data_IF_804124379227
#
_entry.id   IF_804124379227
#
_cell.length_a   1.000
_cell.length_b   1.000
_cell.length_c   1.000
_cell.angle_alpha   90.00
_cell.angle_beta   90.00
_cell.angle_gamma   90.00
#
_symmetry.space_group_name_H-M   'P 1'
#
loop_
_entity.id
_entity.type
_entity.pdbx_description
1 polymer ?
#
# COMPACT_ATOMS: atom_id res chain seq x y z
N UNK A 1 19.78 -30.60 25.56
CA UNK A 1 18.67 -29.78 24.79
C UNK A 1 19.21 -28.47 24.34
N UNK A 2 20.76 -28.57 24.22
CA UNK A 2 21.03 -27.02 24.34
C UNK A 2 21.73 -26.55 22.94
N UNK A 3 21.36 -27.28 21.93
CA UNK A 3 21.73 -27.43 20.40
C UNK A 3 20.40 -26.96 19.72
N UNK A 4 19.16 -27.22 20.02
CA UNK A 4 17.72 -26.82 19.60
C UNK A 4 17.55 -25.32 20.41
N UNK A 5 17.17 -24.57 19.04
CA UNK A 5 16.85 -23.50 18.87
C UNK A 5 15.71 -22.93 20.10
N UNK A 6 15.69 -21.53 20.73
CA UNK A 6 14.75 -21.38 21.79
C UNK A 6 13.63 -22.35 21.88
N UNK A 7 12.56 -21.38 20.19
CA UNK A 7 11.38 -21.21 20.24
C UNK A 7 11.29 -22.78 19.84
N UNK A 8 12.04 -23.13 19.45
CA UNK A 8 11.73 -25.11 19.38
C UNK A 8 11.76 -25.85 20.70
N UNK A 9 12.27 -25.53 21.28
CA UNK A 9 12.59 -26.45 23.35
C UNK A 9 11.13 -26.95 23.32
N UNK A 10 10.28 -26.12 23.00
CA UNK A 10 9.06 -26.64 23.69
C UNK A 10 8.60 -27.54 23.03
N UNK A 11 8.33 -27.83 21.26
CA UNK A 11 8.18 -28.66 20.22
C UNK A 11 9.31 -30.05 20.80
N UNK A 12 10.46 -29.68 20.84
CA UNK A 12 11.15 -30.98 21.24
C UNK A 12 10.74 -32.08 22.08
N UNK A 13 10.05 -31.21 23.25
CA UNK A 13 9.57 -31.71 24.59
C UNK A 13 8.15 -32.38 24.09
N UNK A 14 7.59 -31.84 23.41
CA UNK A 14 6.17 -32.26 23.04
C UNK A 14 6.59 -33.76 22.16
N UNK A 15 7.30 -33.97 21.16
CA UNK A 15 7.70 -34.67 20.55
C UNK A 15 8.02 -35.82 21.62
N UNK A 16 8.86 -35.69 22.42
CA UNK A 16 9.22 -36.66 23.06
C UNK A 16 8.32 -37.45 23.77
N UNK A 17 7.34 -36.34 24.43
CA UNK A 17 6.45 -37.25 25.39
C UNK A 17 5.12 -37.38 24.28
N UNK A 18 5.01 -37.39 22.95
CA UNK A 18 4.10 -38.18 22.23
C UNK A 18 4.81 -39.18 21.55
N UNK A 19 6.25 -39.17 21.58
CA UNK A 19 6.99 -41.00 21.57
C UNK A 19 6.57 -41.53 22.17
N UNK A 20 6.67 -41.11 23.68
CA UNK A 20 6.97 -42.24 24.56
C UNK A 20 5.31 -42.79 25.14
N UNK A 21 4.49 -41.56 24.48
CA UNK A 21 2.81 -41.97 25.19
C UNK A 21 1.84 -42.43 23.91
N UNK A 22 2.43 -41.79 22.64
CA UNK A 22 1.74 -42.81 21.78
C UNK A 22 2.39 -43.77 20.76
N UNK A 23 3.81 -43.99 21.02
CA UNK A 23 4.89 -44.93 20.57
C UNK A 23 5.48 -44.23 19.07
N UNK A 24 4.75 -43.20 18.73
CA UNK A 24 5.86 -42.66 17.18
C UNK A 24 5.11 -41.35 17.20
N UNK A 25 6.55 -40.48 16.48
CA UNK A 25 6.08 -39.06 16.47
C UNK A 25 7.29 -38.36 15.20
N UNK A 26 6.99 -37.23 14.38
CA UNK A 26 7.61 -37.01 13.39
C UNK A 26 7.71 -34.73 13.94
N UNK A 27 9.04 -34.52 14.02
CA UNK A 27 8.79 -33.14 14.03
C UNK A 27 10.61 -32.80 13.16
N UNK A 28 10.01 -31.34 13.14
CA UNK A 28 10.88 -30.13 12.30
C UNK A 28 11.07 -29.07 13.47
N UNK A 29 12.99 -28.90 13.17
CA UNK A 29 13.58 -28.08 14.48
C UNK A 29 14.39 -27.41 13.64
N UNK A 30 14.91 -26.47 14.40
CA UNK A 30 16.06 -25.81 14.32
C UNK A 30 17.28 -26.14 14.83
N UNK A 31 18.12 -26.67 14.68
CA UNK A 31 19.09 -27.13 15.29
C UNK A 31 20.55 -26.21 14.88
N UNK A 32 21.26 -25.94 16.16
CA UNK A 32 22.60 -24.90 15.72
C UNK A 32 23.49 -26.79 15.59
N UNK A 33 24.41 -26.44 14.40
CA UNK A 33 25.31 -27.66 14.34
C UNK A 33 26.53 -27.31 14.74
N UNK A 34 27.81 -28.78 14.98
CA UNK A 34 28.69 -28.60 15.85
C UNK A 34 29.52 -27.20 15.97
N UNK A 35 29.79 -26.62 13.99
CA UNK A 35 30.34 -25.62 13.57
C UNK A 35 29.82 -24.26 13.56
N UNK A 36 28.68 -24.39 14.49
CA UNK A 36 27.66 -22.64 14.99
C UNK A 36 26.88 -22.95 14.05
N UNK A 37 26.86 -23.63 12.85
CA UNK A 37 25.93 -22.81 11.52
C UNK A 37 24.24 -23.63 12.31
N UNK A 38 23.35 -22.56 11.92
CA UNK A 38 22.03 -23.13 12.16
C UNK A 38 21.64 -24.20 11.20
N UNK A 39 20.65 -25.30 11.02
CA UNK A 39 20.44 -26.03 9.89
C UNK A 39 19.43 -26.21 10.63
N UNK A 40 18.38 -27.24 9.75
CA UNK A 40 16.78 -27.59 9.93
C UNK A 40 16.60 -29.60 10.19
N UNK A 41 16.28 -29.72 11.44
CA UNK A 41 16.34 -31.00 10.76
C UNK A 41 15.21 -32.16 11.09
N UNK A 42 14.69 -32.63 10.22
CA UNK A 42 13.56 -33.86 10.47
C UNK A 42 13.59 -34.79 11.65
N UNK A 43 12.94 -34.75 12.54
CA UNK A 43 13.44 -36.06 13.85
C UNK A 43 11.90 -36.92 13.48
N UNK A 44 12.34 -37.91 13.66
CA UNK A 44 11.46 -38.98 13.47
C UNK A 44 11.63 -39.92 14.76
N UNK A 45 10.98 -40.67 14.98
CA UNK A 45 11.32 -41.66 16.79
C UNK A 45 9.89 -42.56 16.83
N UNK A 46 9.98 -43.82 17.01
CA UNK A 46 9.12 -44.57 16.92
C UNK A 46 9.88 -45.54 17.90
N UNK A 47 9.00 -46.08 19.28
CA UNK A 47 9.06 -46.60 20.01
C UNK A 47 8.87 -48.22 19.91
N UNK A 48 9.90 -49.09 19.79
CA UNK A 48 9.50 -50.27 19.38
C UNK A 48 9.08 -51.27 20.72
N UNK A 49 9.37 -51.36 21.56
CA UNK A 49 8.96 -51.58 22.83
C UNK A 49 9.54 -50.59 24.21
N UNK A 50 9.07 -50.87 25.40
CA UNK A 50 9.23 -50.57 26.78
C UNK A 50 10.57 -50.05 26.89
N UNK A 51 11.49 -50.13 26.04
CA UNK A 51 13.34 -50.41 26.43
C UNK A 51 13.66 -49.76 25.27
N UNK A 52 13.23 -49.55 24.35
CA UNK A 52 13.97 -49.41 22.79
C UNK A 52 12.85 -48.07 22.06
N UNK A 53 14.05 -47.19 21.51
CA UNK A 53 13.82 -46.28 20.77
C UNK A 53 15.01 -46.38 19.50
N UNK A 54 13.96 -45.97 18.23
CA UNK A 54 14.47 -46.36 16.86
C UNK A 54 14.50 -44.81 16.86
N UNK A 55 14.99 -43.83 16.31
CA UNK A 55 15.53 -42.13 15.77
C UNK A 55 15.95 -42.47 14.54
N UNK A 56 15.48 -41.38 13.54
CA UNK A 56 15.97 -41.16 12.77
C UNK A 56 15.60 -39.64 12.36
N UNK A 57 17.23 -38.73 11.73
CA UNK A 57 17.28 -37.47 11.67
C UNK A 57 17.98 -37.34 10.17
N UNK A 58 17.01 -36.26 9.26
CA UNK A 58 17.57 -36.01 7.87
C UNK A 58 18.03 -34.39 8.15
N UNK A 59 18.64 -33.73 7.73
CA UNK A 59 19.55 -32.63 7.21
C UNK A 59 18.42 -32.28 6.30
N UNK A 60 17.40 -30.91 6.81
CA UNK A 60 16.53 -30.26 5.49
C UNK A 60 16.51 -28.90 5.44
N UNK A 61 17.60 -29.00 5.21
CA UNK A 61 18.14 -27.53 5.33
C UNK A 61 17.99 -27.18 3.66
N UNK A 62 18.34 -27.62 2.98
CA UNK A 62 17.71 -27.86 1.53
C UNK A 62 16.13 -27.91 0.62
N UNK A 63 15.49 -28.28 1.76
CA UNK A 63 13.98 -28.49 1.45
C UNK A 63 13.31 -26.96 1.91
N UNK A 64 14.11 -26.84 2.99
CA UNK A 64 13.43 -25.79 3.54
C UNK A 64 13.62 -24.57 3.00
N UNK A 65 14.97 -24.22 2.24
CA UNK A 65 15.44 -23.09 1.31
C UNK A 65 14.68 -23.27 0.21
N UNK A 66 14.23 -24.67 -0.38
CA UNK A 66 13.70 -24.38 -1.46
C UNK A 66 12.32 -24.38 -1.27
N UNK A 67 11.21 -24.25 -0.14
CA UNK A 67 10.48 -23.76 0.37
C UNK A 67 9.94 -22.66 0.75
N UNK A 68 11.30 -21.99 0.72
CA UNK A 68 11.20 -20.60 1.39
C UNK A 68 11.50 -19.73 -0.13
N UNK A 69 12.25 -20.28 -1.45
CA UNK A 69 12.19 -19.49 -2.53
C UNK A 69 11.31 -19.92 -3.32
N UNK A 70 10.88 -21.01 -3.37
CA UNK A 70 9.16 -21.24 -3.79
C UNK A 70 8.38 -20.37 -3.31
N UNK A 71 8.26 -20.05 -1.92
CA UNK A 71 7.44 -18.80 -1.31
C UNK A 71 7.87 -17.57 -1.89
N UNK A 72 8.71 -17.02 -1.76
CA UNK A 72 9.45 -15.88 -2.17
C UNK A 72 9.02 -15.28 -3.48
N UNK A 73 9.15 -16.39 -4.54
CA UNK A 73 9.19 -15.97 -5.71
C UNK A 73 7.46 -16.18 -6.18
N UNK A 74 6.30 -17.05 -5.93
CA UNK A 74 5.40 -16.97 -5.50
C UNK A 74 4.64 -15.42 -4.68
N UNK A 75 5.23 -14.52 -3.44
CA UNK A 75 4.63 -13.69 -3.11
C UNK A 75 5.79 -11.99 -3.01
N UNK A 76 6.76 -12.11 -3.21
CA UNK A 76 7.67 -11.11 -3.42
C UNK A 76 8.18 -10.72 -5.21
N UNK A 77 8.77 -9.62 -5.47
CA UNK A 77 8.97 -9.11 -6.33
C UNK A 77 10.59 -9.48 -6.23
N UNK A 78 11.22 -9.95 -7.24
CA UNK A 78 12.41 -10.16 -7.38
C UNK A 78 13.68 -9.16 -7.29
N UNK A 79 13.25 -7.85 -7.80
CA UNK A 79 14.17 -7.09 -7.54
C UNK A 79 14.17 -6.40 -6.60
N UNK A 80 12.92 -5.92 -5.82
CA UNK A 80 12.63 -5.11 -4.49
C UNK A 80 12.96 -5.75 -3.92
N UNK A 81 12.17 -6.90 -3.85
CA UNK A 81 11.77 -7.82 -2.51
C UNK A 81 10.16 -6.97 -1.90
N UNK A 82 9.70 -6.60 -2.43
CA UNK A 82 7.93 -5.78 -1.61
C UNK A 82 7.18 -7.11 -2.82
N UNK A 83 5.96 -6.64 -1.51
CA UNK A 83 4.74 -7.47 -2.03
C UNK A 83 4.66 -7.61 -3.71
N UNK A 84 4.38 -8.59 -4.26
CA UNK A 84 3.81 -8.90 -5.77
C UNK A 84 2.40 -9.06 -5.69
N UNK A 85 2.25 -9.08 -6.99
CA UNK A 85 0.80 -8.81 -7.54
C UNK A 85 -0.79 -9.97 -6.29
N UNK A 86 0.06 -11.50 -6.15
CA UNK A 86 -0.57 -12.46 -5.74
C UNK A 86 -0.32 -11.84 -3.65
N UNK A 87 0.65 -11.56 -3.47
CA UNK A 87 0.73 -11.04 -1.72
C UNK A 87 -0.66 -9.69 -1.81
N UNK A 88 -0.07 -8.85 -2.52
CA UNK A 88 -0.87 -7.63 -2.54
C UNK A 88 -2.23 -8.00 -2.67
N UNK A 89 -2.85 -8.73 -3.45
CA UNK A 89 -4.04 -9.43 -3.38
C UNK A 89 -4.90 -9.36 -1.82
N UNK A 90 -3.87 -10.92 -1.77
CA UNK A 90 -3.93 -11.71 -0.56
C UNK A 90 -4.25 -10.63 1.19
N UNK A 91 -3.53 -9.49 0.93
CA UNK A 91 -3.48 -9.03 1.69
C UNK A 91 -4.41 -7.64 1.85
N UNK A 92 -4.75 -7.44 0.54
CA UNK A 92 -5.95 -6.47 0.30
C UNK A 92 -7.15 -6.63 0.50
N UNK A 93 -7.74 -8.35 0.60
CA UNK A 93 -9.02 -9.08 1.06
C UNK A 93 -8.69 -9.09 2.39
N UNK A 94 -8.06 -9.21 2.99
CA UNK A 94 -7.65 -9.40 4.01
C UNK A 94 -7.85 -8.05 4.57
N UNK A 95 -7.65 -7.16 4.22
CA UNK A 95 -7.42 -5.92 5.03
C UNK A 95 -9.08 -5.17 5.26
N UNK A 96 -9.81 -5.48 3.79
CA UNK A 96 -11.16 -5.39 3.83
C UNK A 96 -11.82 -6.06 4.63
N UNK A 97 -11.62 -7.46 5.05
CA UNK A 97 -12.53 -8.37 5.57
C UNK A 97 -12.33 -7.52 7.36
N UNK A 98 -11.17 -7.65 7.69
CA UNK A 98 -11.20 -6.46 8.78
C UNK A 98 -11.41 -5.29 9.01
N UNK A 99 -11.72 -4.74 7.99
CA UNK A 99 -12.52 -3.17 7.87
C UNK A 99 -13.78 -3.49 7.79
N UNK A 100 -14.28 -4.49 7.39
CA UNK A 100 -15.75 -4.96 7.37
C UNK A 100 -16.45 -4.83 8.69
N UNK A 101 -15.48 -6.07 9.00
CA UNK A 101 -15.70 -6.58 10.65
C UNK A 101 -15.15 -5.48 11.94
N UNK A 102 -14.80 -4.56 11.97
CA UNK A 102 -14.22 -3.45 12.49
C UNK A 102 -14.93 -2.26 12.69
N UNK A 103 -15.94 -2.09 11.10
CA UNK A 103 -16.11 -1.20 11.24
C UNK A 103 -15.09 0.62 10.61
N UNK A 104 -14.14 -0.06 10.16
CA UNK A 104 -12.62 0.86 9.56
C UNK A 104 -12.70 0.86 8.51
N UNK A 105 -12.07 1.98 7.76
CA UNK A 105 -11.34 1.83 6.40
C UNK A 105 -10.37 1.35 6.27
N UNK A 106 -10.44 1.32 4.35
CA UNK A 106 -8.68 0.86 4.16
C UNK A 106 -8.47 1.87 3.30
N UNK A 107 -7.16 2.49 3.40
CA UNK A 107 -6.44 3.59 2.08
C UNK A 107 -6.00 2.50 1.54
N UNK A 108 -5.99 2.98 0.13
CA UNK A 108 -5.02 2.32 -1.03
C UNK A 108 -4.48 3.60 -1.51
N UNK A 109 -2.89 3.81 -1.80
CA UNK A 109 -2.31 4.54 -2.75
C UNK A 109 -1.87 4.07 -3.64
N UNK A 110 -1.57 4.37 -4.80
CA UNK A 110 -1.31 4.33 -5.90
C UNK A 110 -0.12 5.58 -6.22
N UNK A 111 1.00 4.77 -6.07
CA UNK A 111 2.63 5.59 -6.26
C UNK A 111 3.18 4.97 -7.55
N UNK A 112 3.25 6.30 -8.72
CA UNK A 112 4.05 6.48 -10.10
C UNK A 112 5.59 7.02 -10.30
N UNK A 113 5.83 6.53 -10.70
CA UNK A 113 7.73 7.31 -10.67
C UNK A 113 7.50 8.10 -11.88
N UNK A 114 8.06 9.21 -11.88
CA UNK A 114 7.56 10.44 -12.66
C UNK A 114 9.25 10.10 -13.42
N UNK A 115 9.00 10.33 -15.26
CA UNK A 115 10.58 10.52 -15.70
C UNK A 115 11.43 8.93 -15.66
N UNK A 116 10.69 7.74 -15.01
CA UNK A 116 11.79 6.59 -14.85
C UNK A 116 12.15 5.72 -16.04
N UNK A 117 11.31 6.00 -17.18
CA UNK A 117 11.55 6.23 -18.14
C UNK A 117 12.45 6.55 -18.69
N UNK A 118 13.12 8.03 -18.60
CA UNK A 118 14.07 8.83 -18.65
C UNK A 118 15.36 8.52 -18.20
N UNK A 119 15.28 7.86 -16.90
CA UNK A 119 16.17 7.78 -16.02
C UNK A 119 16.94 6.12 -16.96
N UNK A 120 16.12 5.39 -17.12
CA UNK A 120 16.79 4.05 -18.09
C UNK A 120 16.97 4.60 -19.01
N UNK A 121 16.39 5.44 -19.97
CA UNK A 121 17.00 6.01 -21.18
C UNK A 121 18.53 6.45 -21.09
N UNK A 122 18.42 7.41 -19.79
CA UNK A 122 19.68 8.04 -19.78
C UNK A 122 21.16 7.24 -19.23
N UNK A 123 20.32 6.04 -18.29
CA UNK A 123 21.30 6.04 -16.92
C UNK A 123 21.66 5.17 -16.90
N UNK A 124 20.59 3.99 -18.16
CA UNK A 124 20.65 2.33 -18.22
C UNK A 124 19.64 2.19 -17.41
N UNK A 125 19.43 0.68 -17.60
CA UNK A 125 18.34 -0.24 -16.49
C UNK A 125 18.99 -0.59 -15.07
N UNK A 126 21.01 -0.61 -15.42
CA UNK A 126 21.07 -1.42 -13.94
C UNK A 126 20.86 0.08 -12.77
N UNK A 127 20.78 1.26 -13.55
CA UNK A 127 20.23 2.62 -12.88
C UNK A 127 19.06 3.00 -11.95
N UNK A 128 18.16 2.29 -12.83
CA UNK A 128 17.08 2.77 -12.82
C UNK A 128 16.82 1.70 -11.99
N UNK A 129 16.88 0.28 -11.66
CA UNK A 129 17.21 -1.15 -10.87
C UNK A 129 17.30 -0.99 -9.26
N UNK A 130 18.73 -0.19 -9.14
CA UNK A 130 18.96 0.37 -7.93
C UNK A 130 17.84 1.49 -7.50
N UNK A 131 17.64 2.74 -7.98
CA UNK A 131 16.67 3.24 -8.07
C UNK A 131 15.62 2.85 -7.44
N UNK A 132 14.71 1.79 -8.08
CA UNK A 132 13.54 0.79 -7.56
C UNK A 132 13.73 0.22 -6.47
N UNK A 133 14.87 -0.54 -6.12
CA UNK A 133 15.73 -0.55 -4.97
C UNK A 133 15.68 0.19 -3.56
N UNK A 134 16.12 1.22 -3.66
CA UNK A 134 16.06 2.15 -2.79
C UNK A 134 14.55 2.87 -2.40
N UNK A 135 13.98 3.04 -3.62
CA UNK A 135 12.30 3.54 -3.13
C UNK A 135 11.61 2.42 -2.31
N UNK A 136 11.76 1.42 -2.41
CA UNK A 136 11.07 0.10 -1.89
C UNK A 136 12.04 0.12 -0.65
N UNK A 137 13.22 0.21 -0.43
CA UNK A 137 13.54 0.28 1.17
C UNK A 137 13.07 1.08 1.88
N UNK A 138 12.65 2.59 1.15
CA UNK A 138 12.68 3.53 2.32
C UNK A 138 11.01 3.88 2.42
N UNK A 139 10.32 3.07 1.25
CA UNK A 139 8.60 3.06 1.58
C UNK A 139 8.34 1.90 2.45
N UNK A 140 9.19 0.82 2.35
CA UNK A 140 8.94 -0.23 3.71
C UNK A 140 9.16 0.16 5.42
N UNK A 141 10.05 1.19 5.45
CA UNK A 141 10.73 1.69 6.40
C UNK A 141 9.46 2.77 7.34
N UNK A 142 8.70 3.69 5.81
CA UNK A 142 7.66 4.51 6.09
C UNK A 142 6.50 3.77 6.88
N UNK A 143 6.23 2.79 6.87
CA UNK A 143 5.16 2.32 6.93
C UNK A 143 4.82 0.66 7.88
N UNK A 144 3.54 1.37 8.88
CA UNK A 144 4.02 -0.04 9.88
C UNK A 144 3.81 -1.14 9.39
N UNK A 145 4.30 -2.27 10.51
CA UNK A 145 3.71 -4.05 10.03
C UNK A 145 2.54 -3.92 9.99
N UNK A 146 1.71 -3.57 10.12
CA UNK A 146 0.52 -4.11 8.92
C UNK A 146 0.02 -3.36 8.06
N UNK A 147 0.93 -2.47 7.58
CA UNK A 147 0.42 -2.13 6.01
C UNK A 147 1.39 -2.50 5.20
N UNK A 148 0.86 -3.07 4.37
CA UNK A 148 1.63 -3.84 2.55
C UNK A 148 1.82 -2.41 1.45
N UNK A 149 3.70 -2.60 1.74
CA UNK A 149 3.83 -1.98 0.18
C UNK A 149 4.13 -3.48 -0.93
N UNK A 150 3.91 -2.63 -2.09
CA UNK A 150 3.30 -3.55 -3.10
C UNK A 150 4.11 -3.44 -4.38
N UNK A 151 4.67 -3.74 -5.17
CA UNK A 151 5.46 -3.45 -6.52
C UNK A 151 4.38 -3.95 -7.77
N UNK A 152 3.50 -3.32 -7.96
CA UNK A 152 2.20 -3.99 -9.07
C UNK A 152 2.90 -3.36 -10.38
N UNK A 153 2.19 -3.75 -11.62
CA UNK A 153 2.54 -3.29 -13.09
C UNK A 153 1.20 -2.51 -12.91
N UNK A 154 0.84 -1.48 -14.02
CA UNK A 154 0.05 -0.71 -14.21
C UNK A 154 -1.10 -1.42 -15.10
N UNK A 155 -0.79 -2.86 -15.92
CA UNK A 155 -2.09 -3.70 -15.91
C UNK A 155 -2.90 -4.22 -14.39
N UNK A 156 -1.96 -4.32 -13.69
CA UNK A 156 -2.22 -4.94 -12.31
C UNK A 156 -3.17 -3.55 -11.24
N UNK A 157 -2.21 -2.96 -11.42
CA UNK A 157 -2.57 -1.14 -11.04
C UNK A 157 -4.24 -1.10 -11.41
N UNK A 158 -4.45 -1.27 -12.90
CA UNK A 158 -5.74 -1.20 -13.59
C UNK A 158 -6.87 -2.00 -13.22
N UNK A 159 -6.58 -3.65 -13.16
CA UNK A 159 -7.43 -4.12 -12.94
C UNK A 159 -8.22 -4.05 -11.89
N UNK A 160 -7.12 -3.48 -10.54
CA UNK A 160 -7.56 -3.92 -8.93
C UNK A 160 -8.42 -2.28 -8.63
N UNK A 161 -8.16 -1.08 -9.09
CA UNK A 161 -8.78 -0.21 -9.40
C UNK A 161 -10.26 -0.05 -10.02
N UNK A 162 -10.25 -0.97 -10.89
CA UNK A 162 -11.65 -1.92 -12.08
C UNK A 162 -12.39 -2.27 -10.80
N UNK A 163 -11.77 -3.18 -10.20
CA UNK A 163 -12.73 -4.02 -9.21
C UNK A 163 -13.20 -3.22 -7.68
N UNK A 164 -12.30 -2.48 -7.22
CA UNK A 164 -12.70 -1.06 -6.40
C UNK A 164 -13.93 -0.67 -6.65
N UNK A 165 -13.93 0.09 -8.26
CA UNK A 165 -14.55 1.15 -8.54
C UNK A 165 -15.90 -0.06 -8.80
N UNK A 166 -15.71 -0.67 -9.24
CA UNK A 166 -16.90 -1.59 -9.15
C UNK A 166 -17.70 -2.14 -8.06
N UNK A 167 -16.94 -2.26 -6.81
CA UNK A 167 -17.60 -2.18 -5.77
C UNK A 167 -17.98 -1.16 -4.85
N UNK A 168 -17.83 -0.14 -5.82
CA UNK A 168 -18.65 1.73 -5.26
C UNK A 168 -17.74 2.29 -4.63
N UNK A 169 -15.68 1.73 -4.54
CA UNK A 169 -15.40 2.44 -3.96
C UNK A 169 -14.64 3.72 -5.27
N UNK A 170 -14.43 4.63 -4.79
CA UNK A 170 -14.68 5.94 -5.86
C UNK A 170 -12.46 6.45 -5.28
N UNK A 171 -12.56 6.36 -6.39
CA UNK A 171 -11.21 6.81 -7.17
C UNK A 171 -10.54 8.17 -7.48
N UNK A 172 -10.03 8.39 -6.93
CA UNK A 172 -9.43 9.60 -7.06
C UNK A 172 -7.62 10.24 -7.40
N UNK A 173 -7.67 11.00 -8.50
CA UNK A 173 -6.28 10.96 -9.14
C UNK A 173 -5.59 12.56 -8.79
N UNK A 174 -4.47 12.29 -8.02
CA UNK A 174 -4.23 13.51 -6.98
C UNK A 174 -2.49 13.95 -8.05
N UNK A 175 -2.19 15.34 -7.47
CA UNK A 175 -1.59 16.21 -8.34
C UNK A 175 -1.56 16.66 -9.36
N UNK A 176 -2.76 16.52 -10.50
CA UNK A 176 -3.00 16.66 -11.50
C UNK A 176 -2.56 18.26 -12.12
N UNK A 177 -1.62 17.80 -13.83
CA UNK A 177 -1.26 19.35 -13.80
C UNK A 177 0.18 19.49 -13.81
N UNK A 178 0.91 18.63 -12.86
CA UNK A 178 2.27 19.07 -12.43
C UNK A 178 3.50 17.99 -13.39
N UNK A 179 2.15 17.03 -14.07
CA UNK A 179 3.48 15.83 -15.15
C UNK A 179 2.54 15.32 -16.09
N UNK A 180 3.67 14.63 -16.47
CA UNK A 180 3.06 14.05 -18.26
C UNK A 180 1.92 12.78 -17.79
N UNK A 181 2.28 11.98 -16.66
CA UNK A 181 1.71 10.91 -16.56
C UNK A 181 -0.30 11.24 -16.41
N UNK A 182 -0.51 12.52 -15.62
CA UNK A 182 -1.72 12.57 -15.48
C UNK A 182 -3.21 12.24 -16.77
N UNK A 183 -2.68 12.57 -18.10
CA UNK A 183 -3.70 12.14 -18.95
C UNK A 183 -3.92 10.58 -19.03
N UNK A 184 -2.72 9.96 -19.41
CA UNK A 184 -2.33 8.08 -19.80
C UNK A 184 -2.97 7.79 -18.49
N UNK A 185 -2.93 8.27 -17.14
CA UNK A 185 -3.42 7.76 -15.78
C UNK A 185 -5.34 7.92 -16.03
N UNK A 186 -5.58 8.74 -16.57
CA UNK A 186 -7.14 9.44 -16.39
C UNK A 186 -7.89 8.51 -17.69
N UNK A 187 -6.84 8.08 -18.48
CA UNK A 187 -7.66 7.02 -19.80
C UNK A 187 -7.32 5.42 -19.04
N UNK A 188 -6.37 4.52 -18.60
CA UNK A 188 -6.38 3.65 -17.88
C UNK A 188 -7.39 3.05 -16.69
N UNK A 189 -7.46 4.06 -15.79
CA UNK A 189 -7.73 3.96 -14.49
C UNK A 189 -9.84 4.70 -14.38
N UNK A 190 -10.23 3.47 -13.51
CA UNK A 190 -11.74 4.04 -13.65
C UNK A 190 -11.70 5.47 -12.48
N UNK A 191 -11.49 7.02 -12.91
CA UNK A 191 -11.40 8.14 -12.11
C UNK A 191 -12.61 8.84 -11.84
N UNK A 192 -13.10 8.70 -10.63
CA UNK A 192 -14.06 9.63 -9.93
C UNK A 192 -13.71 11.17 -9.89
N UNK A 193 -12.32 11.25 -8.99
CA UNK A 193 -12.13 12.68 -8.97
C UNK A 193 -10.95 13.12 -9.20
N UNK A 194 -10.71 14.26 -10.04
CA UNK A 194 -9.34 14.81 -10.43
C UNK A 194 -9.10 15.95 -9.19
N UNK A 195 -7.32 15.86 -8.44
CA UNK A 195 -7.51 16.81 -7.16
C UNK A 195 -6.23 17.54 -8.25
N UNK A 196 -6.71 18.99 -8.27
CA UNK A 196 -6.19 19.94 -8.92
C UNK A 196 -4.88 20.72 -8.13
N UNK A 197 -3.44 20.15 -8.37
CA UNK A 197 -2.41 21.02 -7.59
C UNK A 197 -2.47 21.85 -7.53
N UNK A 198 -1.57 22.45 -5.84
CA UNK A 198 -2.22 23.27 -4.96
C UNK A 198 -1.15 24.70 -5.62
N UNK A 199 0.35 23.96 -6.63
CA UNK A 199 0.89 25.35 -7.34
C UNK A 199 0.13 26.04 -8.21
N UNK A 200 -0.80 25.55 -8.93
CA UNK A 200 -1.62 26.33 -9.76
C UNK A 200 -2.68 27.15 -8.97
N UNK A 201 -2.64 26.34 -7.97
CA UNK A 201 -4.29 27.09 -7.34
C UNK A 201 -3.59 28.56 -6.44
N UNK A 202 -2.01 28.25 -6.31
CA UNK A 202 -1.42 29.27 -5.29
C UNK A 202 -1.54 30.72 -6.03
N UNK A 203 -1.35 30.58 -7.61
CA UNK A 203 -1.10 32.33 -8.15
C UNK A 203 -1.99 31.98 -8.93
N UNK A 204 -3.46 31.45 -8.45
CA UNK A 204 -4.69 31.73 -9.70
C UNK A 204 -5.21 32.90 -10.08
N UNK A 205 -5.20 33.79 -8.83
CA UNK A 205 -5.79 35.31 -9.16
C UNK A 205 -4.50 36.24 -10.18
N UNK A 206 -2.80 36.09 -9.65
CA UNK A 206 -2.34 36.91 -10.23
C UNK A 206 -1.43 35.87 -11.93
N UNK A 207 -1.49 35.30 -11.73
CA UNK A 207 -1.59 34.52 -12.83
C UNK A 207 -2.56 34.15 -14.06
N UNK A 208 -2.40 34.57 -15.47
CA UNK A 208 -3.24 34.26 -16.09
C UNK A 208 -3.50 32.64 -16.79
N UNK A 209 -1.63 32.21 -17.04
CA UNK A 209 -1.48 30.59 -17.35
C UNK A 209 -2.35 29.79 -16.10
N UNK A 210 -2.22 30.11 -15.01
CA UNK A 210 -2.25 28.88 -13.75
C UNK A 210 -3.84 28.94 -13.96
N UNK A 211 -4.46 30.08 -14.41
CA UNK A 211 -5.90 30.45 -14.13
C UNK A 211 -6.37 29.45 -15.43
N UNK A 212 -5.79 29.53 -16.74
CA UNK A 212 -5.98 28.87 -17.92
C UNK A 212 -6.25 27.35 -17.87
N UNK A 213 -4.84 26.89 -17.11
CA UNK A 213 -4.67 25.20 -16.29
C UNK A 213 -5.76 25.19 -15.58
N UNK A 214 -6.39 25.60 -14.35
CA UNK A 214 -7.22 25.45 -13.81
C UNK A 214 -8.42 25.36 -14.27
N UNK A 215 -8.68 26.00 -15.23
CA UNK A 215 -10.07 26.45 -15.64
C UNK A 215 -10.07 24.94 -16.81
N UNK A 216 -9.39 24.79 -17.63
CA UNK A 216 -8.66 23.36 -18.64
C UNK A 216 -9.31 22.41 -18.12
N UNK A 217 -8.87 22.10 -16.74
CA UNK A 217 -8.49 21.20 -15.77
C UNK A 217 -10.13 20.81 -15.52
N UNK A 218 -11.02 21.86 -14.77
CA UNK A 218 -12.17 21.81 -14.23
C UNK A 218 -13.25 21.33 -15.59
N UNK A 219 -12.83 22.05 -17.54
CA UNK A 219 -13.72 21.69 -17.84
C UNK A 219 -13.47 20.42 -18.46
N UNK A 220 -11.79 19.58 -18.06
CA UNK A 220 -11.90 17.86 -18.56
C UNK A 220 -12.63 17.15 -18.02
N UNK A 221 -12.65 17.59 -16.97
CA UNK A 221 -13.36 16.64 -15.03
C UNK A 221 -15.14 17.04 -15.92
N UNK A 222 -15.72 17.98 -16.37
CA UNK A 222 -16.61 18.03 -16.78
C UNK A 222 -17.28 17.51 -17.73
N UNK A 223 -16.36 17.28 -19.07
CA UNK A 223 -16.83 16.87 -20.03
C UNK A 223 -16.66 14.96 -19.62
N UNK A 224 -16.10 14.57 -18.95
CA UNK A 224 -15.67 13.17 -18.43
C UNK A 224 -16.76 12.78 -17.48
N UNK A 225 -17.44 13.54 -16.78
CA UNK A 225 -18.09 13.22 -15.59
C UNK A 225 -17.26 12.90 -14.30
N UNK A 226 -16.58 13.30 -14.40
CA UNK A 226 -15.36 14.07 -13.11
C UNK A 226 -15.26 15.10 -11.84
N UNK A 227 -15.86 14.76 -11.12
CA UNK A 227 -15.87 15.75 -10.29
C UNK A 227 -13.87 16.67 -10.37
N UNK A 228 -14.20 17.37 -9.84
CA UNK A 228 -12.86 18.41 -9.59
C UNK A 228 -12.22 18.64 -8.27
N UNK A 229 -11.70 18.55 -7.53
CA UNK A 229 -11.03 19.39 -6.08
C UNK A 229 -10.00 20.20 -6.34
N UNK A 230 -9.88 21.60 -6.50
CA UNK A 230 -8.52 22.25 -5.60
C UNK A 230 -7.97 22.28 -4.64
N UNK A 231 -6.89 22.04 -4.87
CA UNK A 231 -6.12 21.74 -3.47
C UNK A 231 -5.32 23.61 -3.17
N UNK A 232 -4.58 23.70 -1.96
CA UNK A 232 -4.11 24.71 -1.22
C UNK A 232 -4.86 26.03 -1.29
N UNK A 233 -6.13 26.00 -1.52
CA UNK A 233 -6.62 27.29 -1.49
C UNK A 233 -6.47 27.87 0.30
N UNK A 234 -6.41 29.04 -0.17
CA UNK A 234 -5.79 29.98 1.55
C UNK A 234 -6.45 31.16 1.76
N UNK A 235 -7.29 31.76 0.30
CA UNK A 235 -7.93 33.01 0.68
C UNK A 235 -9.81 33.02 -0.10
N UNK A 236 -10.78 33.78 0.10
CA UNK A 236 -11.62 34.04 -0.33
C UNK A 236 -11.86 34.55 -1.96
N UNK A 237 -10.89 34.85 -2.67
CA UNK A 237 -10.57 35.36 -4.02
C UNK A 237 -10.03 34.04 -4.56
N UNK A 238 -9.19 33.16 -4.38
CA UNK A 238 -8.70 31.90 -4.79
C UNK A 238 -10.24 31.14 -4.85
N UNK A 239 -10.58 30.80 -3.91
CA UNK A 239 -12.33 30.21 -3.66
C UNK A 239 -13.40 30.77 -4.41
N UNK A 240 -13.40 31.97 -4.56
CA UNK A 240 -14.29 32.57 -5.74
C UNK A 240 -13.94 32.73 -7.01
N UNK A 241 -12.80 32.39 -7.65
CA UNK A 241 -12.12 31.96 -8.74
C UNK A 241 -12.86 30.77 -9.38
N UNK A 242 -11.96 29.94 -7.81
CA UNK A 242 -12.57 28.43 -8.72
C UNK A 242 -14.12 28.24 -8.55
N UNK A 243 -14.64 28.33 -7.78
CA UNK A 243 -16.50 28.64 -8.27
C UNK A 243 -16.98 29.44 -9.39
N UNK A 244 -16.20 30.32 -9.38
CA UNK A 244 -16.49 31.18 -11.25
C UNK A 244 -16.13 30.00 -12.17
N UNK A 245 -14.91 29.15 -12.05
CA UNK A 245 -14.15 28.30 -13.17
C UNK A 245 -15.70 26.87 -13.17
N UNK A 246 -16.25 26.96 -12.40
CA UNK A 246 -16.55 25.95 -12.03
C UNK A 246 -16.12 24.35 -11.17
N UNK A 247 -15.46 24.65 -10.34
CA UNK A 247 -14.83 23.56 -9.93
C UNK A 247 -15.44 23.12 -8.42
N UNK A 248 -15.54 21.60 -8.19
CA UNK A 248 -16.18 21.28 -7.53
C UNK A 248 -16.42 21.40 -5.89
N UNK A 249 -15.21 20.97 -6.09
CA UNK A 249 -14.79 20.91 -4.51
C UNK A 249 -13.60 21.84 -3.74
N UNK A 250 -12.77 22.20 -2.98
CA UNK A 250 -12.23 22.95 -2.59
C UNK A 250 -11.29 22.49 -1.13
N UNK A 251 -10.01 22.27 -1.13
CA UNK A 251 -9.22 22.13 0.12
C UNK A 251 -8.30 22.94 0.14
N UNK A 252 -8.26 23.25 1.84
CA UNK A 252 -6.80 24.13 1.92
C UNK A 252 -6.94 24.90 3.46
N UNK A 253 -6.36 25.57 4.06
CA UNK A 253 -5.99 26.38 4.90
C UNK A 253 -7.19 27.75 5.55
N UNK A 254 -8.10 27.78 3.97
CA UNK A 254 -9.08 28.56 4.18
C UNK A 254 -10.21 28.12 5.27
N UNK A 255 -10.21 26.99 4.63
CA UNK A 255 -11.62 25.93 5.63
C UNK A 255 -10.80 25.31 6.40
N UNK A 256 -9.87 23.95 6.51
CA UNK A 256 -8.96 23.81 7.74
C UNK A 256 -7.53 23.71 7.56
N UNK A 257 -6.83 23.47 8.23
CA UNK A 257 -5.70 22.97 8.70
C UNK A 257 -5.44 21.31 8.56
N UNK A 258 -4.74 20.84 7.88
CA UNK A 258 -4.24 19.57 8.66
C UNK A 258 -4.68 19.12 10.14
N UNK A 259 -4.97 18.23 10.73
CA UNK A 259 -5.48 17.72 11.88
C UNK A 259 -4.92 16.34 12.27
N UNK A 260 -4.38 15.70 13.41
CA UNK A 260 -4.19 14.77 14.07
C UNK A 260 -5.18 13.51 13.17
N UNK A 261 -5.17 12.40 13.04
CA UNK A 261 -6.65 11.64 12.82
C UNK A 261 -7.52 11.17 13.84
N UNK A 262 -6.77 11.37 15.20
CA UNK A 262 -7.54 11.02 16.41
C UNK A 262 -8.63 12.49 16.49
N UNK A 263 -8.39 14.18 16.20
CA UNK A 263 -9.33 14.90 15.97
C UNK A 263 -10.15 14.81 15.00
N UNK A 264 -9.97 14.52 13.79
CA UNK A 264 -11.06 13.94 12.50
C UNK A 264 -12.58 13.82 13.02
N UNK A 265 -12.73 13.35 13.66
CA UNK A 265 -14.38 13.12 14.10
C UNK A 265 -15.11 14.37 15.10
N UNK A 266 -13.93 14.89 15.99
CA UNK A 266 -14.54 15.74 16.48
C UNK A 266 -14.62 17.38 15.98
N UNK A 267 -13.57 17.11 14.40
CA UNK A 267 -13.47 18.27 13.67
C UNK A 267 -14.73 18.69 12.95
N UNK A 268 -15.46 17.11 12.12
CA UNK A 268 -16.35 17.25 11.56
C UNK A 268 -17.95 17.69 12.22
N UNK A 269 -17.63 16.85 13.48
CA UNK A 269 -19.11 17.56 13.74
C UNK A 269 -19.10 17.98 14.84
N UNK A 270 -18.05 19.11 14.29
CA UNK A 270 -18.39 20.99 14.82
C UNK A 270 -17.92 21.90 13.84
N UNK A 271 -17.55 21.50 12.40
CA UNK A 271 -17.36 22.01 11.40
C UNK A 271 -18.35 22.96 11.07
N UNK A 272 -18.29 24.47 10.67
CA UNK A 272 -19.13 25.29 10.44
C UNK A 272 -18.68 25.77 8.94
N UNK A 273 -19.16 25.58 7.62
CA UNK A 273 -18.82 25.98 6.85
C UNK A 273 -18.13 27.64 6.46
N UNK A 274 -17.28 28.11 5.85
CA UNK A 274 -16.72 29.84 5.45
C UNK A 274 -17.93 30.04 4.82
N UNK A 275 -18.72 30.83 6.13
CA UNK A 275 -20.28 31.44 5.24
C UNK A 275 -19.65 32.65 4.30
N UNK A 276 -19.69 32.54 2.83
CA UNK A 276 -19.55 33.51 1.68
C UNK A 276 -20.92 34.79 1.62
N UNK A 277 -20.86 35.29 2.51
CA UNK A 277 -22.00 36.33 1.53
C UNK A 277 -22.19 36.81 0.44
N UNK A 278 -22.91 36.03 -0.27
CA UNK A 278 -23.41 36.00 -1.77
C UNK A 278 -24.83 35.81 -2.23
N UNK A 279 -25.29 35.90 -3.17
CA UNK A 279 -27.06 36.08 -3.10
C UNK A 279 -27.61 34.78 -3.64
N UNK A 280 -28.39 34.03 -2.77
CA UNK A 280 -29.18 32.70 -3.65
C UNK A 280 -28.26 31.38 -3.50
N UNK A 281 -28.69 30.48 -3.13
CA UNK A 281 -29.42 29.25 -3.50
C UNK A 281 -28.16 28.37 -3.15
N UNK A 282 -27.69 27.80 -1.79
CA UNK A 282 -27.50 26.02 -1.45
C UNK A 282 -26.53 25.62 -2.16
N UNK A 283 -25.24 25.89 -2.08
CA UNK A 283 -24.24 24.64 -1.93
C UNK A 283 -23.63 24.47 -0.64
N UNK A 284 -23.35 23.69 0.30
CA UNK A 284 -22.52 23.72 1.47
C UNK A 284 -21.40 23.57 1.01
N UNK A 285 -20.23 24.69 1.14
CA UNK A 285 -18.74 24.24 1.38
C UNK A 285 -18.47 23.15 2.09
#
# INVERSE_FOLDING_TARGET
MDRVHPDDQQKVAAFWHAVMSEGINATEVRYLAPDGKQTWLSLRAERKDEHRLIGISFDIADRKAAEEAIWRTANHDPLTGLANRALFQSRLEEALRHAEASKSGVGLLLLDLDDFKDINDTLGHAVGDRLLQEIALRLANLVRESDTVARVGTATASFILNELHRAGVSIALDDFGTGFASLVHLKQFPVDHIKIDQSFVRNLTSDRSDAAIVAAIVNLGHAMGIHTTAEGVENIEQAKRLREAGCDFAQGYLYAKPRPGAEVPKTIQTWSPVRNPGPSGSVSV
#
